data_IF_230013173892
#
_entry.id   IF_230013173892
#
_cell.length_a   1.000
_cell.length_b   1.000
_cell.length_c   1.000
_cell.angle_alpha   90.00
_cell.angle_beta   90.00
_cell.angle_gamma   90.00
#
_symmetry.space_group_name_H-M   'P 1'
#
loop_
_entity.id
_entity.type
_entity.pdbx_description
1 polymer ?
#
# COMPACT_ATOMS: atom_id res chain seq x y z
N UNK A 1 6.88 -9.97 -32.65
CA UNK A 1 5.22 -9.45 -32.55
C UNK A 1 5.08 -7.86 -33.35
N UNK A 2 6.04 -7.21 -33.26
CA UNK A 2 5.85 -5.78 -33.78
C UNK A 2 5.91 -5.65 -35.11
N UNK A 3 6.50 -6.95 -35.68
CA UNK A 3 6.10 -7.02 -37.27
C UNK A 3 5.01 -7.47 -37.62
N UNK A 4 4.74 -8.71 -36.60
CA UNK A 4 3.20 -9.16 -37.03
C UNK A 4 1.95 -8.17 -36.87
N UNK A 5 2.15 -7.34 -35.45
CA UNK A 5 1.11 -6.39 -35.62
C UNK A 5 1.38 -5.52 -36.54
N UNK A 6 2.19 -4.67 -37.19
CA UNK A 6 2.21 -4.15 -38.18
C UNK A 6 1.58 -4.58 -39.31
N UNK A 7 1.95 -5.95 -40.06
CA UNK A 7 1.46 -6.42 -41.32
C UNK A 7 -0.46 -6.48 -40.71
N UNK A 8 -0.42 -7.24 -39.58
CA UNK A 8 -2.06 -7.27 -39.58
C UNK A 8 -3.32 -6.00 -38.87
N UNK A 9 -2.65 -5.04 -39.30
CA UNK A 9 -2.80 -3.45 -39.34
C UNK A 9 -3.46 -3.66 -37.62
N UNK A 10 -3.02 -4.02 -36.61
CA UNK A 10 -2.90 -4.07 -35.16
C UNK A 10 -2.50 -2.64 -34.39
N UNK A 11 -2.94 -2.01 -33.24
CA UNK A 11 -2.37 -1.14 -32.98
C UNK A 11 -1.51 -1.94 -32.07
N UNK A 12 0.05 -1.39 -31.93
CA UNK A 12 1.16 -1.97 -31.03
C UNK A 12 0.41 -1.77 -29.59
N UNK A 13 -0.24 -0.89 -29.42
CA UNK A 13 -0.57 0.23 -28.16
C UNK A 13 -1.47 -1.02 -27.20
N UNK A 14 -1.78 -2.52 -28.07
CA UNK A 14 -2.73 -3.51 -27.42
C UNK A 14 -2.11 -4.64 -27.31
N UNK A 15 -0.57 -4.60 -27.74
CA UNK A 15 0.15 -5.84 -27.91
C UNK A 15 0.73 -5.83 -26.73
N UNK A 16 1.14 -6.80 -25.26
CA UNK A 16 1.87 -7.42 -24.97
C UNK A 16 3.05 -8.70 -24.92
N UNK A 17 4.22 -7.84 -24.40
CA UNK A 17 4.78 -9.24 -24.59
C UNK A 17 6.04 -9.27 -23.25
N UNK A 18 5.65 -10.78 -22.66
CA UNK A 18 6.68 -10.90 -20.82
C UNK A 18 7.34 -12.19 -21.57
N UNK A 19 8.48 -12.03 -21.65
CA UNK A 19 9.57 -13.05 -22.02
C UNK A 19 9.06 -13.86 -22.72
N UNK A 20 8.50 -15.00 -22.72
CA UNK A 20 8.01 -16.08 -23.59
C UNK A 20 6.15 -15.96 -24.15
N UNK A 21 5.59 -15.41 -23.18
CA UNK A 21 4.36 -14.72 -23.60
C UNK A 21 3.89 -13.51 -24.53
N UNK A 22 3.34 -13.16 -25.25
CA UNK A 22 2.18 -12.54 -26.35
C UNK A 22 1.08 -12.59 -26.07
N UNK A 23 0.32 -11.73 -25.70
CA UNK A 23 -0.91 -11.35 -25.17
C UNK A 23 -1.27 -10.14 -26.69
N UNK A 24 -2.34 -10.32 -27.41
CA UNK A 24 -2.57 -8.99 -27.87
C UNK A 24 -4.58 -9.17 -27.71
N UNK A 25 -4.89 -7.50 -27.57
CA UNK A 25 -6.09 -7.40 -27.44
C UNK A 25 -6.59 -6.26 -28.72
N UNK A 26 -7.54 -6.80 -28.62
CA UNK A 26 -8.31 -5.98 -30.07
C UNK A 26 -10.24 -5.96 -29.52
N UNK A 27 -10.79 -4.73 -30.09
CA UNK A 27 -12.57 -4.55 -29.69
C UNK A 27 -13.14 -5.68 -30.48
N UNK A 28 -13.98 -6.25 -29.63
CA UNK A 28 -15.19 -7.34 -29.77
C UNK A 28 -15.73 -7.44 -31.26
N UNK A 29 -15.39 -8.17 -32.13
CA UNK A 29 -15.74 -8.37 -33.38
C UNK A 29 -14.55 -7.73 -34.28
N UNK A 30 -13.54 -7.51 -33.93
CA UNK A 30 -12.48 -6.93 -34.55
C UNK A 30 -11.35 -8.17 -34.83
N UNK A 31 -11.67 -8.86 -36.68
CA UNK A 31 -10.52 -9.51 -37.17
C UNK A 31 -9.15 -9.23 -36.84
N UNK A 32 -8.58 -8.37 -36.27
CA UNK A 32 -7.24 -7.96 -36.10
C UNK A 32 -6.54 -9.02 -34.96
N UNK A 33 -6.91 -9.16 -34.02
CA UNK A 33 -6.37 -10.58 -32.93
C UNK A 33 -6.38 -11.80 -33.88
N UNK A 34 -7.35 -12.23 -34.58
CA UNK A 34 -7.36 -13.17 -35.53
C UNK A 34 -5.95 -13.29 -36.49
N UNK A 35 -6.00 -12.39 -37.08
CA UNK A 35 -4.95 -12.00 -38.37
C UNK A 35 -3.40 -12.27 -37.71
N UNK A 36 -3.51 -11.39 -36.40
CA UNK A 36 -2.20 -11.71 -35.51
C UNK A 36 -1.82 -12.96 -34.93
N UNK A 37 -2.60 -13.66 -34.43
CA UNK A 37 -2.32 -15.18 -34.17
C UNK A 37 -1.92 -15.96 -35.42
N UNK A 38 -2.73 -15.99 -36.34
CA UNK A 38 -2.50 -16.43 -37.25
C UNK A 38 -1.23 -16.43 -38.00
N UNK A 39 -0.77 -14.73 -38.22
CA UNK A 39 0.59 -14.66 -38.75
C UNK A 39 1.63 -14.66 -38.25
N UNK A 40 1.41 -14.81 -36.27
CA UNK A 40 2.50 -15.24 -35.79
C UNK A 40 2.62 -16.75 -35.37
N UNK A 41 1.75 -17.50 -35.79
CA UNK A 41 1.76 -18.95 -36.28
C UNK A 41 2.73 -19.47 -36.62
N UNK A 42 1.87 -18.70 -38.13
CA UNK A 42 3.60 -18.80 -39.48
C UNK A 42 4.16 -18.98 -39.38
N UNK A 43 4.89 -17.08 -38.76
CA UNK A 43 6.27 -16.80 -39.09
C UNK A 43 7.30 -17.10 -37.87
N UNK A 44 6.79 -17.82 -36.12
CA UNK A 44 7.50 -18.21 -35.45
C UNK A 44 8.17 -19.20 -35.76
N UNK A 45 7.86 -20.30 -36.61
CA UNK A 45 8.68 -21.64 -36.53
C UNK A 45 9.32 -21.72 -38.44
N UNK A 46 9.35 -20.14 -38.62
CA UNK A 46 10.36 -19.62 -39.53
C UNK A 46 11.57 -18.73 -38.88
N UNK A 47 11.58 -18.17 -37.66
CA UNK A 47 12.42 -17.56 -37.10
C UNK A 47 13.31 -18.57 -36.32
N UNK A 48 12.38 -20.18 -35.92
CA UNK A 48 12.96 -21.02 -35.06
C UNK A 48 12.86 -21.18 -33.67
N UNK A 49 11.63 -20.39 -33.85
CA UNK A 49 10.89 -20.25 -32.43
C UNK A 49 9.75 -21.00 -31.79
N UNK A 50 10.14 -22.30 -31.10
CA UNK A 50 8.98 -23.08 -31.01
C UNK A 50 8.14 -22.74 -29.94
N UNK A 51 6.84 -22.86 -30.83
CA UNK A 51 5.22 -22.25 -30.32
C UNK A 51 4.82 -23.43 -29.32
N UNK A 52 3.96 -23.40 -28.35
CA UNK A 52 3.62 -24.70 -27.95
C UNK A 52 2.27 -25.13 -28.91
N UNK A 53 1.68 -26.34 -28.64
CA UNK A 53 1.05 -26.84 -29.56
C UNK A 53 -0.65 -26.45 -29.62
N UNK A 54 -0.99 -26.41 -30.35
CA UNK A 54 -2.86 -25.85 -30.63
C UNK A 54 -3.67 -26.86 -29.59
N UNK A 55 -2.98 -27.70 -29.08
CA UNK A 55 -3.96 -28.64 -28.29
C UNK A 55 -3.67 -28.48 -26.65
N UNK A 56 -2.73 -27.62 -26.72
CA UNK A 56 -1.86 -27.19 -25.23
C UNK A 56 -2.80 -25.59 -25.25
N UNK A 57 -4.46 -25.75 -24.54
CA UNK A 57 -5.01 -24.75 -24.44
C UNK A 57 -4.60 -24.19 -23.12
N UNK A 58 -4.22 -24.56 -22.19
CA UNK A 58 -3.33 -23.57 -21.83
C UNK A 58 -2.64 -22.64 -21.54
N UNK A 59 -1.70 -22.99 -22.91
CA UNK A 59 -0.62 -22.01 -23.54
C UNK A 59 -0.69 -21.63 -25.10
N UNK A 60 -1.74 -21.68 -25.28
CA UNK A 60 -1.78 -21.71 -26.82
C UNK A 60 -2.95 -21.28 -27.40
N UNK A 61 -4.05 -20.12 -26.91
CA UNK A 61 -5.64 -20.48 -27.61
C UNK A 61 -5.72 -19.33 -28.68
N UNK A 62 -6.64 -19.83 -29.40
CA UNK A 62 -7.01 -18.55 -30.84
C UNK A 62 -8.07 -17.20 -29.89
N UNK A 63 -7.72 -16.44 -30.41
CA UNK A 63 -8.33 -14.87 -29.51
C UNK A 63 -9.87 -15.41 -29.26
N UNK A 64 -10.10 -15.07 -28.03
CA UNK A 64 -11.46 -15.52 -27.19
C UNK A 64 -11.43 -14.45 -26.51
N UNK A 65 -12.90 -14.20 -25.85
CA UNK A 65 -13.08 -13.40 -24.71
C UNK A 65 -13.09 -13.75 -22.96
N UNK A 66 -12.42 -14.89 -23.05
CA UNK A 66 -11.62 -15.47 -22.15
C UNK A 66 -10.47 -15.82 -22.00
N UNK A 67 -10.01 -16.44 -21.30
CA UNK A 67 -8.62 -17.45 -21.10
C UNK A 67 -8.14 -16.88 -20.09
N UNK A 68 -7.12 -18.30 -19.64
CA UNK A 68 -5.93 -17.99 -18.70
C UNK A 68 -4.58 -17.40 -19.65
N UNK A 69 -3.83 -16.23 -18.90
CA UNK A 69 -2.85 -15.40 -19.51
C UNK A 69 -2.25 -15.04 -18.17
N UNK A 70 -1.09 -15.67 -18.29
CA UNK A 70 -0.04 -15.27 -16.98
C UNK A 70 -0.15 -15.77 -15.54
N UNK A 71 -1.24 -17.27 -15.87
CA UNK A 71 -1.55 -18.14 -14.97
C UNK A 71 -2.86 -16.73 -13.88
N UNK A 72 -3.42 -15.93 -14.45
CA UNK A 72 -4.56 -15.82 -14.28
C UNK A 72 -5.86 -15.74 -15.30
N UNK A 73 -6.99 -16.09 -15.11
CA UNK A 73 -7.92 -16.09 -15.73
C UNK A 73 -8.57 -15.18 -16.01
N UNK A 74 -9.05 -14.45 -17.13
CA UNK A 74 -9.39 -13.18 -17.55
C UNK A 74 -10.65 -13.59 -18.28
N UNK A 75 -11.57 -12.72 -18.04
CA UNK A 75 -12.86 -12.28 -18.73
C UNK A 75 -13.03 -11.15 -19.14
N UNK A 76 -13.04 -10.92 -20.17
CA UNK A 76 -12.79 -9.40 -20.85
C UNK A 76 -14.46 -9.17 -21.49
N UNK A 77 -15.29 -10.05 -21.69
CA UNK A 77 -16.64 -10.22 -21.85
C UNK A 77 -17.70 -9.05 -20.33
N UNK A 78 -16.85 -9.99 -19.47
CA UNK A 78 -17.22 -8.97 -18.21
C UNK A 78 -16.49 -7.80 -17.25
N UNK A 79 -15.28 -7.95 -17.51
CA UNK A 79 -14.02 -7.12 -17.23
C UNK A 79 -13.82 -7.78 -15.92
N UNK A 80 -13.88 -9.27 -15.97
CA UNK A 80 -13.30 -10.05 -14.35
C UNK A 80 -12.05 -10.78 -14.80
N UNK A 81 -11.15 -10.89 -13.53
CA UNK A 81 -10.40 -11.72 -13.46
C UNK A 81 -10.65 -12.76 -12.33
N UNK A 82 -9.43 -13.68 -12.56
CA UNK A 82 -9.99 -14.67 -10.90
C UNK A 82 -8.17 -15.74 -11.34
N UNK A 83 -8.01 -16.26 -9.94
CA UNK A 83 -6.31 -16.85 -9.67
C UNK A 83 -7.29 -18.64 -10.15
N UNK A 84 -6.85 -19.28 -11.39
CA UNK A 84 -7.30 -20.44 -11.02
C UNK A 84 -7.09 -21.36 -9.99
N UNK A 85 -8.17 -22.02 -10.08
CA UNK A 85 -8.50 -23.05 -7.82
C UNK A 85 -6.72 -24.30 -8.18
N UNK A 86 -6.62 -24.81 -9.14
CA UNK A 86 -4.68 -25.39 -8.97
C UNK A 86 -4.04 -24.76 -8.61
N UNK A 87 -4.12 -22.99 -8.71
CA UNK A 87 -2.82 -22.13 -8.18
C UNK A 87 -3.18 -21.78 -7.07
N UNK A 88 -4.36 -21.83 -6.37
CA UNK A 88 -4.87 -21.21 -4.88
C UNK A 88 -4.10 -22.50 -4.09
N UNK A 89 -4.90 -24.14 -4.61
CA UNK A 89 -4.45 -25.30 -3.51
C UNK A 89 -2.90 -25.57 -3.70
N UNK A 90 -2.32 -24.79 -4.36
CA UNK A 90 -0.59 -25.02 -4.25
C UNK A 90 -0.13 -23.96 -3.55
N UNK A 91 -0.52 -22.59 -3.58
CA UNK A 91 -0.12 -21.25 -2.81
C UNK A 91 -1.04 -21.87 -1.07
N UNK A 92 -2.00 -22.20 -0.66
CA UNK A 92 -2.54 -22.51 0.53
C UNK A 92 -1.63 -23.61 0.64
N UNK A 93 -1.29 -24.54 0.25
CA UNK A 93 -0.53 -25.97 1.09
C UNK A 93 0.86 -25.28 1.79
N UNK A 94 1.34 -24.06 0.46
CA UNK A 94 2.82 -23.65 0.94
C UNK A 94 2.55 -22.73 2.59
N UNK A 95 1.37 -21.66 2.20
CA UNK A 95 1.01 -20.64 3.19
C UNK A 95 0.99 -21.89 4.71
N UNK A 96 0.17 -22.98 4.44
CA UNK A 96 -0.36 -23.67 5.94
C UNK A 96 1.03 -24.12 6.71
N UNK A 97 2.22 -24.66 5.71
CA UNK A 97 3.33 -25.02 6.07
C UNK A 97 4.20 -23.92 6.76
N UNK A 98 3.95 -22.64 5.93
CA UNK A 98 4.76 -20.92 7.17
C UNK A 98 3.11 -20.75 8.33
N UNK A 99 2.38 -21.19 8.43
CA UNK A 99 1.86 -21.18 9.52
C UNK A 99 2.03 -22.35 11.02
N UNK A 100 2.29 -23.31 10.31
CA UNK A 100 2.31 -24.51 11.42
C UNK A 100 4.10 -24.75 11.92
N UNK A 101 4.61 -24.62 10.97
CA UNK A 101 5.91 -25.00 11.51
C UNK A 101 6.94 -23.71 11.75
N UNK A 102 7.93 -23.86 12.73
CA UNK A 102 8.53 -22.86 13.02
C UNK A 102 9.84 -22.84 12.24
N UNK A 103 10.53 -23.79 11.34
CA UNK A 103 11.45 -23.79 10.33
C UNK A 103 10.36 -24.20 8.81
N UNK A 104 10.80 -23.38 7.95
CA UNK A 104 10.60 -24.43 6.25
C UNK A 104 11.51 -24.48 5.77
N UNK A 105 11.91 -24.70 4.40
CA UNK A 105 12.88 -24.70 3.71
C UNK A 105 12.83 -23.75 3.00
N UNK A 106 14.22 -23.00 2.74
CA UNK A 106 14.45 -21.66 1.59
C UNK A 106 13.98 -21.82 0.14
N UNK A 107 14.04 -22.63 -0.07
CA UNK A 107 13.58 -23.05 -1.51
C UNK A 107 12.07 -23.07 -1.24
N UNK A 108 11.39 -23.12 -0.64
CA UNK A 108 9.48 -23.41 -0.45
C UNK A 108 9.18 -21.81 -0.32
N UNK A 109 10.01 -21.04 0.33
CA UNK A 109 9.80 -19.59 0.52
C UNK A 109 9.96 -18.81 -0.36
N UNK A 110 10.64 -18.94 -0.89
CA UNK A 110 11.32 -18.62 -2.80
C UNK A 110 10.44 -18.65 -3.77
N UNK A 111 10.16 -19.79 -3.62
CA UNK A 111 8.90 -20.46 -4.69
C UNK A 111 7.53 -19.28 -4.10
N UNK A 112 7.16 -19.85 -2.56
CA UNK A 112 5.86 -19.16 -2.62
C UNK A 112 5.80 -17.34 -2.47
N UNK A 113 7.08 -16.76 -2.44
CA UNK A 113 7.28 -15.52 -2.06
C UNK A 113 6.99 -15.00 -3.63
N UNK A 114 7.78 -15.71 -4.66
CA UNK A 114 7.31 -15.64 -6.22
C UNK A 114 5.75 -15.31 -6.34
N UNK A 115 5.16 -16.48 -6.27
CA UNK A 115 3.60 -16.97 -6.38
C UNK A 115 2.58 -15.49 -5.86
N UNK A 116 3.35 -15.29 -4.19
CA UNK A 116 2.53 -14.36 -3.90
C UNK A 116 2.81 -12.95 -4.57
N UNK A 117 3.90 -12.45 -4.49
CA UNK A 117 4.22 -11.48 -5.60
C UNK A 117 3.49 -11.20 -6.81
N UNK A 118 3.68 -12.27 -7.51
CA UNK A 118 2.66 -12.47 -8.89
C UNK A 118 0.83 -12.21 -8.44
N UNK A 119 0.18 -12.65 -7.49
CA UNK A 119 -0.89 -12.40 -7.07
C UNK A 119 -1.48 -11.17 -6.43
N UNK A 120 -0.45 -10.86 -5.71
CA UNK A 120 -0.56 -9.67 -4.65
C UNK A 120 -1.46 -8.44 -4.95
N UNK A 121 -1.35 -8.33 -6.53
CA UNK A 121 -1.67 -7.44 -7.22
C UNK A 121 -3.51 -7.56 -7.47
N UNK A 122 -4.12 -8.88 -7.07
CA UNK A 122 -5.01 -9.36 -7.71
C UNK A 122 -6.38 -9.79 -6.55
N UNK A 123 -5.55 -9.69 -5.67
CA UNK A 123 -6.34 -9.91 -3.90
C UNK A 123 -6.20 -8.15 -3.12
N UNK A 124 -7.33 -7.79 -2.41
CA UNK A 124 -6.85 -6.62 -1.60
C UNK A 124 -6.01 -6.39 -0.60
N UNK A 125 -5.74 -5.45 -0.69
CA UNK A 125 -4.38 -5.71 0.61
C UNK A 125 -2.93 -6.59 0.27
N UNK A 126 -2.92 -7.26 -0.53
CA UNK A 126 -2.06 -8.56 -1.06
C UNK A 126 -0.61 -8.16 -1.18
N UNK A 127 -0.93 -7.20 -1.50
CA UNK A 127 0.64 -6.43 -1.80
C UNK A 127 1.45 -6.09 -0.18
N UNK A 128 0.80 -5.72 0.39
CA UNK A 128 1.25 -5.47 1.65
C UNK A 128 1.52 -6.65 2.78
N UNK A 129 0.81 -7.76 2.55
CA UNK A 129 0.46 -9.40 3.27
C UNK A 129 1.34 -10.20 2.71
N UNK A 130 2.58 -9.59 2.17
CA UNK A 130 4.42 -10.49 1.56
C UNK A 130 5.17 -10.10 2.27
N UNK A 131 5.32 -8.54 2.71
CA UNK A 131 6.69 -8.44 3.36
C UNK A 131 7.29 -9.19 4.04
N UNK A 132 7.07 -9.78 4.98
CA UNK A 132 7.35 -10.33 5.84
C UNK A 132 8.00 -11.79 5.40
N UNK A 133 7.33 -12.35 4.94
CA UNK A 133 6.97 -13.67 4.02
C UNK A 133 8.31 -13.37 3.19
N UNK A 134 8.62 -12.92 2.44
CA UNK A 134 9.64 -12.47 1.42
C UNK A 134 11.36 -11.61 2.24
N UNK A 135 10.82 -11.37 3.61
CA UNK A 135 11.96 -10.92 4.50
C UNK A 135 12.51 -12.36 4.85
N UNK A 136 11.71 -13.30 5.42
CA UNK A 136 12.38 -14.47 5.64
C UNK A 136 13.22 -15.06 5.04
N UNK A 137 12.78 -15.22 3.72
CA UNK A 137 13.15 -15.85 2.46
C UNK A 137 14.73 -14.74 2.49
N UNK A 138 14.52 -13.73 2.21
CA UNK A 138 15.71 -12.68 1.60
C UNK A 138 17.06 -12.55 2.97
N UNK A 139 16.88 -12.85 4.09
CA UNK A 139 17.23 -13.48 5.21
C UNK A 139 18.13 -14.37 4.92
N UNK A 140 17.69 -15.45 4.47
CA UNK A 140 18.22 -16.70 4.73
C UNK A 140 19.59 -17.07 4.00
N UNK A 141 20.53 -18.00 4.40
CA UNK A 141 21.37 -18.30 3.50
C UNK A 141 21.06 -19.07 2.67
N UNK A 142 21.94 -19.76 1.32
CA UNK A 142 21.38 -20.45 0.35
C UNK A 142 20.64 -21.35 0.03
N UNK A 143 19.97 -21.88 -1.32
CA UNK A 143 18.84 -22.97 -1.17
C UNK A 143 19.18 -24.36 -0.65
N UNK A 144 18.52 -25.18 0.35
CA UNK A 144 18.53 -26.08 1.25
C UNK A 144 18.58 -25.74 2.47
N UNK A 145 19.13 -24.07 2.92
CA UNK A 145 18.61 -24.07 4.52
C UNK A 145 17.01 -24.26 4.80
N UNK A 146 17.03 -24.67 6.12
CA UNK A 146 15.97 -24.46 6.91
C UNK A 146 16.15 -22.68 7.39
N UNK A 147 14.89 -22.10 6.92
CA UNK A 147 14.64 -20.72 7.61
C UNK A 147 13.54 -20.40 8.59
N UNK A 148 13.94 -19.62 9.79
CA UNK A 148 12.99 -19.94 10.69
C UNK A 148 11.86 -18.29 10.67
N UNK A 149 10.96 -19.21 10.80
CA UNK A 149 9.78 -18.45 10.18
C UNK A 149 9.39 -17.21 11.39
N UNK A 150 9.25 -15.95 11.23
CA UNK A 150 9.03 -15.22 11.92
C UNK A 150 6.95 -14.89 12.52
N UNK A 151 7.15 -14.49 13.64
CA UNK A 151 5.75 -14.04 14.22
C UNK A 151 4.78 -13.84 13.46
N UNK A 152 5.49 -12.65 12.36
CA UNK A 152 4.72 -11.62 11.48
C UNK A 152 4.43 -12.32 10.04
N UNK A 153 5.42 -13.29 9.68
CA UNK A 153 5.26 -13.81 8.69
C UNK A 153 4.15 -14.73 8.41
N UNK A 154 3.97 -15.68 9.76
CA UNK A 154 2.82 -16.50 10.22
C UNK A 154 1.56 -15.88 9.89
N UNK A 155 1.60 -14.65 10.80
CA UNK A 155 0.33 -13.72 10.74
C UNK A 155 0.11 -12.95 8.93
N UNK A 156 1.04 -12.75 8.50
CA UNK A 156 0.79 -12.57 7.26
C UNK A 156 0.59 -13.71 6.32
N UNK A 157 1.44 -15.17 6.58
CA UNK A 157 0.63 -16.23 5.69
C UNK A 157 -1.06 -16.69 6.15
N UNK A 158 -1.48 -16.58 7.16
CA UNK A 158 -2.96 -17.02 7.91
C UNK A 158 -4.01 -15.84 7.41
N UNK A 159 -3.28 -14.63 7.02
CA UNK A 159 -4.13 -13.63 6.79
C UNK A 159 -4.43 -14.62 5.08
N UNK A 160 -3.07 -14.38 3.84
CA UNK A 160 -3.24 -15.31 2.82
C UNK A 160 -4.47 -16.35 2.77
N UNK A 161 -4.41 -17.37 3.89
CA UNK A 161 -5.05 -18.75 3.65
C UNK A 161 -6.68 -17.78 3.78
N UNK A 162 -6.91 -16.68 4.37
CA UNK A 162 -8.23 -16.80 4.46
C UNK A 162 -8.54 -15.58 3.48
N UNK A 163 -7.60 -15.20 2.85
CA UNK A 163 -7.98 -14.36 1.57
C UNK A 163 -8.57 -14.56 0.33
N UNK A 164 -7.10 -16.19 0.12
CA UNK A 164 -7.46 -16.77 -1.03
C UNK A 164 -8.99 -17.23 -1.46
N UNK A 165 -9.36 -17.90 -0.92
CA UNK A 165 -10.78 -17.98 -1.89
C UNK A 165 -11.94 -16.69 -2.37
N UNK A 166 -11.65 -15.50 -1.90
CA UNK A 166 -11.88 -14.65 -2.97
C UNK A 166 -11.78 -14.29 -3.91
N UNK A 167 -9.93 -14.52 -4.16
CA UNK A 167 -9.19 -14.66 -5.50
C UNK A 167 -9.64 -15.47 -6.28
N UNK A 168 -10.33 -16.49 -5.96
CA UNK A 168 -10.67 -17.83 -6.93
C UNK A 168 -12.02 -17.12 -7.47
N UNK A 169 -13.07 -16.39 -6.70
CA UNK A 169 -14.40 -15.67 -7.70
C UNK A 169 -13.21 -14.69 -8.57
N UNK A 170 -14.19 -14.45 -9.59
CA UNK A 170 -13.84 -13.38 -10.44
C UNK A 170 -14.36 -12.18 -9.96
N UNK A 171 -13.37 -11.53 -9.58
CA UNK A 171 -13.61 -9.89 -9.39
C UNK A 171 -13.29 -8.72 -10.63
N UNK A 172 -13.85 -8.22 -10.41
CA UNK A 172 -13.88 -6.61 -11.64
C UNK A 172 -12.20 -6.37 -11.78
N UNK A 173 -12.08 -6.18 -12.98
CA UNK A 173 -10.24 -5.55 -13.23
C UNK A 173 -10.59 -3.91 -13.04
N UNK A 174 -9.96 -3.80 -12.35
CA UNK A 174 -9.62 -2.29 -11.71
C UNK A 174 -9.64 -1.11 -13.24
N UNK A 175 -10.75 -0.49 -13.33
CA UNK A 175 -10.01 0.68 -14.41
C UNK A 175 -8.83 1.07 -14.27
N UNK A 176 -7.51 0.81 -14.56
CA UNK A 176 -6.23 1.17 -14.64
C UNK A 176 -6.51 2.73 -15.54
N UNK A 177 -7.52 2.91 -16.55
CA UNK A 177 -7.34 4.48 -17.05
C UNK A 177 -6.83 5.22 -16.42
N UNK A 178 -5.95 6.15 -16.64
CA UNK A 178 -5.30 6.98 -15.96
C UNK A 178 -6.71 8.13 -16.31
N UNK A 179 -7.61 7.84 -16.04
CA UNK A 179 -8.68 9.10 -16.03
C UNK A 179 -7.81 10.69 -15.85
N UNK A 180 -8.18 11.19 -16.49
CA UNK A 180 -7.89 12.75 -16.76
C UNK A 180 -7.79 13.01 -14.83
N UNK A 181 -7.41 12.64 -14.18
CA UNK A 181 -7.18 13.15 -12.96
C UNK A 181 -5.83 14.13 -13.56
N UNK A 182 -6.02 15.47 -14.04
CA UNK A 182 -5.43 16.59 -13.91
C UNK A 182 -4.97 17.12 -12.92
N UNK A 183 -3.79 16.45 -12.05
CA UNK A 183 -2.91 17.09 -10.40
C UNK A 183 -4.12 16.37 -9.36
N UNK A 184 -3.54 16.93 -8.33
CA UNK A 184 -4.28 16.03 -7.18
C UNK A 184 -5.36 17.44 -6.30
N UNK A 185 -6.48 16.68 -6.31
CA UNK A 185 -7.11 17.92 -5.55
C UNK A 185 -7.04 18.50 -4.21
N UNK A 186 -6.14 17.57 -3.45
CA UNK A 186 -5.59 18.39 -1.65
C UNK A 186 -4.22 17.76 -1.94
N UNK A 187 -3.26 18.57 -1.11
CA UNK A 187 -2.11 18.43 -1.14
C UNK A 187 -1.56 18.54 0.57
N UNK A 188 -0.94 17.98 1.31
CA UNK A 188 -1.10 17.25 2.47
C UNK A 188 0.47 17.44 3.19
N UNK A 189 1.13 18.57 4.06
CA UNK A 189 1.95 18.46 4.23
C UNK A 189 2.15 18.11 5.86
N UNK A 190 2.46 16.78 6.41
CA UNK A 190 2.37 16.22 7.70
C UNK A 190 4.34 16.69 7.80
N UNK A 191 4.50 17.00 9.10
CA UNK A 191 5.66 17.20 9.95
C UNK A 191 5.80 16.15 11.22
N UNK A 192 6.98 15.64 11.60
CA UNK A 192 6.93 14.81 13.06
C UNK A 192 7.95 15.68 13.60
N UNK A 193 8.34 16.44 14.22
CA UNK A 193 9.68 16.58 15.26
C UNK A 193 9.58 15.47 16.11
N UNK A 194 11.32 14.59 16.26
CA UNK A 194 11.35 14.06 17.21
C UNK A 194 13.36 13.71 16.99
N UNK A 195 13.39 13.44 18.22
CA UNK A 195 14.83 13.49 18.57
C UNK A 195 15.80 14.29 18.98
N UNK A 196 15.39 15.50 19.32
CA UNK A 196 16.01 16.46 19.26
C UNK A 196 16.14 16.58 20.79
N UNK A 197 17.39 17.47 21.42
CA UNK A 197 17.62 17.59 23.05
C UNK A 197 17.27 18.62 23.94
N UNK A 198 16.07 19.24 22.47
CA UNK A 198 15.30 20.30 23.12
C UNK A 198 13.63 19.41 23.38
N UNK A 199 13.99 18.92 24.51
CA UNK A 199 12.71 18.03 24.28
C UNK A 199 11.10 18.54 24.47
N UNK A 200 10.77 19.92 24.21
CA UNK A 200 9.98 20.65 24.92
C UNK A 200 9.08 21.24 23.52
N UNK A 201 10.08 20.60 21.87
CA UNK A 201 9.59 21.13 20.85
C UNK A 201 9.46 19.71 19.79
N UNK A 202 8.85 18.53 20.88
CA UNK A 202 8.71 17.61 19.61
C UNK A 202 7.24 17.59 19.97
N UNK A 203 7.00 17.61 18.53
CA UNK A 203 5.46 16.59 18.31
C UNK A 203 4.95 16.43 16.78
N UNK A 204 3.89 16.14 16.61
CA UNK A 204 3.28 16.51 14.97
C UNK A 204 2.50 17.49 14.68
N UNK A 205 2.64 17.85 13.58
CA UNK A 205 1.70 18.99 13.05
C UNK A 205 1.78 18.60 11.38
N UNK A 206 0.81 19.06 10.90
CA UNK A 206 0.93 19.54 9.64
C UNK A 206 -0.67 20.15 8.56
N UNK A 207 -0.64 20.43 8.07
CA UNK A 207 -1.64 20.98 6.98
C UNK A 207 -1.92 20.60 5.91
N UNK A 208 -3.50 21.01 5.59
CA UNK A 208 -3.77 20.78 4.46
C UNK A 208 -3.88 22.06 3.55
N UNK A 209 -3.13 21.93 2.26
CA UNK A 209 -2.40 23.26 1.78
C UNK A 209 -3.85 24.17 1.24
N UNK A 210 -4.85 23.26 0.49
CA UNK A 210 -6.00 24.11 -0.52
C UNK A 210 -6.93 24.39 0.73
N UNK A 211 -7.27 24.00 1.78
CA UNK A 211 -8.24 24.20 2.58
C UNK A 211 -7.84 25.08 3.89
N UNK A 212 -6.77 25.16 4.19
CA UNK A 212 -5.91 25.22 5.06
C UNK A 212 -6.16 24.87 6.77
N UNK A 213 -7.24 23.66 6.82
CA UNK A 213 -6.97 23.24 8.23
C UNK A 213 -5.77 22.27 8.36
N UNK A 214 -5.74 22.16 9.83
CA UNK A 214 -4.34 22.00 10.29
C UNK A 214 -4.36 21.86 11.38
N UNK A 215 -3.54 21.06 12.33
CA UNK A 215 -3.44 20.28 13.29
C UNK A 215 -1.80 20.57 14.10
N UNK A 216 -1.84 20.88 15.46
CA UNK A 216 -0.47 20.45 16.20
C UNK A 216 -0.12 20.43 17.65
N UNK A 217 0.33 18.84 17.79
CA UNK A 217 0.42 18.29 18.92
C UNK A 217 1.59 18.12 19.09
N UNK A 218 1.65 18.36 20.42
CA UNK A 218 3.38 17.84 21.36
C UNK A 218 3.11 16.63 21.10
N UNK A 219 4.03 15.78 21.52
CA UNK A 219 3.73 14.12 21.67
C UNK A 219 3.59 13.72 23.10
N UNK A 220 3.32 12.91 24.13
CA UNK A 220 3.48 12.62 24.91
C UNK A 220 4.87 12.15 25.52
N UNK A 221 4.71 13.00 26.98
CA UNK A 221 6.09 13.13 27.66
C UNK A 221 6.68 12.04 27.74
N UNK A 222 6.45 10.52 28.18
CA UNK A 222 7.32 9.84 27.83
C UNK A 222 8.28 9.54 27.02
N UNK A 223 7.26 9.96 25.55
CA UNK A 223 8.12 10.25 24.09
C UNK A 223 8.82 11.65 23.74
N UNK A 224 8.68 12.67 24.21
CA UNK A 224 9.34 13.42 24.15
C UNK A 224 10.62 13.53 25.33
N UNK A 225 10.78 13.05 26.33
CA UNK A 225 11.82 12.67 27.34
C UNK A 225 12.58 11.54 26.58
N UNK A 226 12.38 11.01 25.54
CA UNK A 226 13.48 10.02 24.97
C UNK A 226 12.83 8.19 25.91
N UNK A 227 11.73 8.32 26.47
CA UNK A 227 11.87 6.96 27.38
C UNK A 227 11.48 6.31 26.67
N UNK A 228 11.36 4.48 27.04
CA UNK A 228 10.94 3.55 26.17
C UNK A 228 9.27 3.26 26.57
N UNK A 229 8.64 2.77 25.31
CA UNK A 229 7.11 2.74 26.03
C UNK A 229 6.44 1.55 26.93
N UNK A 230 5.65 0.67 27.18
CA UNK A 230 5.60 -0.28 28.27
C UNK A 230 6.39 -1.27 27.85
N UNK A 231 6.21 -1.54 26.10
CA UNK A 231 7.22 -2.55 25.83
C UNK A 231 8.33 -2.67 25.70
N UNK A 232 9.17 -1.70 26.29
CA UNK A 232 11.01 -1.20 25.94
C UNK A 232 10.86 -0.51 24.92
N UNK A 233 10.08 0.10 23.92
CA UNK A 233 10.73 0.68 22.86
C UNK A 233 10.85 2.00 22.71
N UNK A 234 12.02 2.63 22.17
CA UNK A 234 12.06 3.97 22.30
C UNK A 234 11.36 4.14 20.50
N UNK A 235 10.52 4.38 20.89
CA UNK A 235 9.77 5.34 19.81
C UNK A 235 10.02 6.64 19.36
N UNK A 236 11.55 7.73 19.72
CA UNK A 236 11.51 8.56 19.55
C UNK A 236 12.69 8.63 18.20
N UNK A 237 13.19 7.34 18.30
CA UNK A 237 14.10 6.75 17.39
C UNK A 237 13.81 6.57 16.16
N UNK A 238 12.80 6.19 15.78
CA UNK A 238 11.31 5.55 14.93
C UNK A 238 10.61 6.66 13.93
N UNK A 239 12.04 7.62 13.73
CA UNK A 239 11.23 8.96 12.85
C UNK A 239 10.52 8.56 11.62
N UNK A 240 10.83 7.51 11.03
CA UNK A 240 9.42 6.97 9.55
C UNK A 240 8.32 6.89 10.21
N UNK A 241 8.34 5.82 11.45
CA UNK A 241 7.02 5.96 12.06
C UNK A 241 6.26 7.33 12.66
N UNK A 242 6.76 8.20 13.21
CA UNK A 242 6.44 9.13 13.42
C UNK A 242 5.88 10.05 12.25
N UNK A 243 6.97 9.94 11.18
CA UNK A 243 6.54 10.95 9.94
C UNK A 243 5.04 10.17 9.93
N UNK A 244 5.00 9.00 9.32
CA UNK A 244 3.78 8.41 9.32
C UNK A 244 2.27 8.55 10.07
N UNK A 245 2.72 8.73 11.28
CA UNK A 245 1.79 8.96 12.40
C UNK A 245 1.10 10.24 12.27
N UNK A 246 1.87 11.04 11.98
CA UNK A 246 1.58 12.63 11.52
C UNK A 246 0.86 12.46 9.98
N UNK A 247 1.09 12.14 9.01
CA UNK A 247 0.48 11.91 7.96
C UNK A 247 -0.81 11.17 7.71
N UNK A 248 -0.90 10.03 8.66
CA UNK A 248 -2.19 9.87 9.31
C UNK A 248 -3.42 10.54 9.58
N UNK A 249 -2.77 11.18 11.03
CA UNK A 249 -3.37 12.22 11.71
C UNK A 249 -3.90 13.46 11.11
N UNK A 250 -2.83 13.48 9.83
CA UNK A 250 -3.63 14.67 8.92
C UNK A 250 -4.33 14.39 8.10
N UNK A 251 -4.19 13.06 7.34
CA UNK A 251 -5.04 12.85 6.51
C UNK A 251 -6.78 11.98 7.13
N UNK A 252 -6.62 12.38 8.91
CA UNK A 252 -7.95 11.94 9.53
C UNK A 252 -8.68 12.99 10.08
N UNK A 253 -8.20 14.14 9.70
CA UNK A 253 -8.23 15.59 10.50
C UNK A 253 -10.17 15.83 10.28
N UNK A 254 -10.20 15.81 9.08
CA UNK A 254 -11.07 16.28 8.22
C UNK A 254 -11.55 14.93 7.37
N UNK A 255 -12.19 13.66 7.87
CA UNK A 255 -12.39 13.08 6.49
C UNK A 255 -13.39 12.92 5.51
N UNK A 256 -13.97 14.02 5.78
CA UNK A 256 -15.47 14.86 4.90
C UNK A 256 -14.62 15.41 3.73
N UNK A 257 -13.36 16.48 3.50
CA UNK A 257 -12.71 16.88 2.77
C UNK A 257 -12.09 15.71 1.83
N UNK A 258 -11.36 15.13 3.14
CA UNK A 258 -10.66 14.26 1.71
C UNK A 258 -11.17 12.99 1.12
N UNK A 259 -12.54 12.51 1.56
CA UNK A 259 -13.32 11.30 1.01
C UNK A 259 -13.54 11.56 -0.60
N UNK A 260 -12.95 10.81 -1.23
CA UNK A 260 -13.55 10.55 -2.88
C UNK A 260 -12.75 11.90 -3.63
N UNK A 261 -11.28 11.52 -2.92
CA UNK A 261 -10.90 12.86 -3.71
C UNK A 261 -8.93 12.22 -4.03
N UNK A 262 -8.22 13.02 -4.92
CA UNK A 262 -6.70 12.57 -5.22
C UNK A 262 -6.14 13.30 -4.15
N UNK A 263 -5.25 12.36 -3.50
CA UNK A 263 -4.59 13.12 -2.37
C UNK A 263 -2.82 12.72 -2.40
N UNK A 264 -2.19 13.82 -2.14
CA UNK A 264 -0.72 13.67 -2.58
C UNK A 264 -0.13 14.20 -0.73
N UNK A 265 0.33 13.33 0.06
CA UNK A 265 1.58 13.55 1.02
C UNK A 265 2.37 13.75 0.74
N UNK A 266 3.32 14.96 1.35
CA UNK A 266 4.31 15.72 0.76
C UNK A 266 5.47 15.39 2.29
N UNK A 267 6.42 14.50 2.04
CA UNK A 267 7.29 14.41 3.41
C UNK A 267 8.63 14.36 2.95
N UNK A 268 9.69 14.83 4.05
CA UNK A 268 11.17 14.70 3.56
C UNK A 268 11.42 13.64 4.08
N UNK A 269 10.32 12.77 4.50
CA UNK A 269 10.69 11.09 4.70
C UNK A 269 11.22 10.35 4.29
N UNK A 270 12.11 9.93 3.13
CA UNK A 270 12.14 9.00 2.17
C UNK A 270 11.96 7.74 2.89
N UNK A 271 11.89 6.97 3.83
CA UNK A 271 11.65 5.57 4.61
C UNK A 271 10.20 5.83 4.48
N UNK A 272 9.77 6.45 5.13
CA UNK A 272 7.79 6.73 4.52
C UNK A 272 7.22 6.66 3.32
N UNK A 273 8.00 7.42 2.61
CA UNK A 273 7.78 7.13 0.86
C UNK A 273 8.39 5.74 0.37
N UNK A 274 9.83 5.23 0.62
CA UNK A 274 9.82 3.72 0.48
C UNK A 274 8.73 2.97 0.98
N UNK A 275 8.51 2.65 1.89
CA UNK A 275 7.64 2.03 3.02
C UNK A 275 6.16 2.09 2.31
N UNK A 276 5.62 3.13 2.05
CA UNK A 276 4.01 2.70 1.13
C UNK A 276 4.11 2.66 -0.18
N UNK A 277 5.22 3.15 -1.16
CA UNK A 277 5.90 2.63 -2.27
C UNK A 277 5.77 1.18 -2.57
N UNK A 278 6.51 0.63 -1.79
CA UNK A 278 7.33 -0.66 -1.86
C UNK A 278 6.39 -1.88 -1.66
N UNK A 279 5.43 -1.12 -0.72
CA UNK A 279 4.32 -1.70 0.38
C UNK A 279 4.82 -2.87 1.58
N UNK A 280 6.39 -2.10 2.00
CA UNK A 280 7.11 -3.27 3.03
C UNK A 280 7.61 -1.98 3.57
N UNK A 281 8.41 -2.54 4.93
CA UNK A 281 9.51 -1.75 5.46
C UNK A 281 9.86 -2.92 6.89
N UNK A 282 11.09 -2.84 6.65
CA UNK A 282 12.00 -3.86 7.59
C UNK A 282 11.24 -3.43 9.29
N UNK A 283 10.96 -2.20 9.51
CA UNK A 283 10.48 -1.81 10.79
C UNK A 283 9.01 -2.43 10.88
N UNK A 284 8.49 -3.07 11.91
CA UNK A 284 7.07 -3.41 11.64
C UNK A 284 5.91 -2.17 12.15
N UNK A 285 6.71 -1.42 12.71
CA UNK A 285 5.86 -0.20 13.24
C UNK A 285 5.70 0.50 12.15
N UNK A 286 6.96 1.22 11.23
CA UNK A 286 6.74 1.92 10.18
C UNK A 286 5.84 1.30 8.91
N UNK A 287 5.81 -0.07 9.07
CA UNK A 287 5.13 -0.95 8.12
C UNK A 287 3.53 -0.88 8.52
N UNK A 288 3.37 -0.84 9.60
CA UNK A 288 1.98 -1.09 10.17
C UNK A 288 1.53 0.68 9.58
N UNK A 289 2.37 1.48 9.94
CA UNK A 289 1.20 2.77 9.82
C UNK A 289 1.40 3.20 8.11
N UNK A 290 2.40 2.49 7.27
CA UNK A 290 2.30 3.05 6.25
C UNK A 290 1.07 2.29 5.60
N UNK A 291 0.79 1.08 6.12
CA UNK A 291 -0.42 -0.04 5.32
C UNK A 291 -1.91 0.76 5.93
N UNK A 292 -1.86 1.81 7.02
CA UNK A 292 -2.79 1.79 8.13
C UNK A 292 -3.38 3.15 6.87
N UNK A 293 -2.46 4.40 6.26
CA UNK A 293 -2.39 4.71 5.71
C UNK A 293 -3.40 4.67 4.35
N UNK A 294 -2.83 3.11 3.69
CA UNK A 294 -3.35 2.31 2.09
C UNK A 294 -5.04 2.17 2.46
N UNK A 295 -5.10 1.78 3.65
CA UNK A 295 -6.27 0.92 4.20
C UNK A 295 -7.21 2.60 5.05
N UNK A 296 -6.76 3.32 5.25
CA UNK A 296 -7.72 4.50 5.67
C UNK A 296 -7.77 5.30 4.31
N UNK A 297 -6.74 5.16 3.21
CA UNK A 297 -7.14 5.70 1.97
C UNK A 297 -8.14 5.09 0.88
N UNK A 298 -8.10 3.47 1.11
CA UNK A 298 -9.08 2.50 1.08
C UNK A 298 -10.31 2.91 0.85
N UNK A 299 -10.59 2.78 2.19
CA UNK A 299 -11.89 2.98 3.14
C UNK A 299 -12.58 4.11 3.00
N UNK A 300 -11.96 5.59 2.52
CA UNK A 300 -12.47 7.07 2.05
C UNK A 300 -12.53 7.07 0.37
N UNK A 301 -12.30 5.79 0.16
CA UNK A 301 -12.16 6.01 -1.71
C UNK A 301 -11.13 7.70 -2.08
N UNK A 302 -10.00 7.61 -1.20
CA UNK A 302 -9.05 8.18 -1.42
C UNK A 302 -7.83 7.59 -2.82
N UNK A 303 -7.67 8.22 -3.89
CA UNK A 303 -6.74 8.11 -4.58
C UNK A 303 -5.33 8.50 -3.77
N UNK A 304 -4.23 8.16 -3.22
CA UNK A 304 -3.63 8.41 -2.22
C UNK A 304 -1.78 7.92 -3.09
N UNK A 305 -1.53 9.34 -2.91
CA UNK A 305 0.23 9.03 -3.59
C UNK A 305 0.82 9.77 -2.25
N UNK A 306 2.27 9.44 -1.87
CA UNK A 306 2.73 9.68 -0.85
C UNK A 306 4.50 10.51 -1.53
N UNK A 307 4.91 12.00 -1.72
CA UNK A 307 5.80 12.11 -2.82
C UNK A 307 6.97 12.72 -1.39
N UNK A 308 7.89 12.10 -2.08
CA UNK A 308 8.85 13.16 -1.19
C UNK A 308 9.24 14.39 -1.77
N UNK A 309 9.95 15.21 -0.78
CA UNK A 309 10.21 16.65 -1.23
C UNK A 309 11.25 17.18 -0.35
N UNK A 310 11.83 17.99 -0.56
CA UNK A 310 13.30 18.85 -0.07
C UNK A 310 12.83 19.05 0.75
N UNK A 311 13.24 19.16 2.41
CA UNK A 311 12.99 20.21 3.54
C UNK A 311 13.20 21.30 3.33
N UNK A 312 12.10 21.94 3.84
CA UNK A 312 11.60 23.66 3.97
C UNK A 312 11.63 23.97 2.38
N UNK A 313 11.49 22.96 1.62
CA UNK A 313 11.26 23.52 0.13
C UNK A 313 9.97 24.86 -0.51
N UNK A 314 9.34 24.69 0.47
CA UNK A 314 7.89 25.30 0.19
C UNK A 314 7.36 25.85 1.44
N UNK A 315 6.24 26.98 1.39
CA UNK A 315 5.95 27.84 2.59
C UNK A 315 4.77 26.89 3.15
N UNK A 316 4.19 25.75 2.29
CA UNK A 316 3.28 24.29 2.91
C UNK A 316 4.25 23.78 4.23
N UNK A 317 5.78 23.08 3.43
CA UNK A 317 6.37 22.40 4.70
C UNK A 317 6.56 23.63 5.78
N UNK A 318 7.15 24.28 5.46
CA UNK A 318 7.78 25.37 6.69
C UNK A 318 7.00 24.99 7.56
N UNK A 319 5.17 25.50 6.56
CA UNK A 319 3.80 25.77 8.23
C UNK A 319 4.55 24.28 9.15
N UNK A 320 4.17 22.97 8.03
CA UNK A 320 4.28 21.71 8.75
C UNK A 320 5.45 21.69 9.98
N UNK A 321 6.65 22.35 9.08
CA UNK A 321 7.70 22.02 10.30
C UNK A 321 7.40 22.80 11.40
N UNK A 322 6.82 24.17 11.29
CA UNK A 322 6.33 25.20 12.64
C UNK A 322 5.25 24.97 13.09
N UNK A 323 4.44 24.21 12.88
CA UNK A 323 3.41 23.01 13.63
C UNK A 323 3.95 21.88 14.12
N UNK A 324 4.53 20.77 13.69
CA UNK A 324 5.28 19.76 14.44
C UNK A 324 6.24 20.65 15.77
N UNK A 325 6.82 21.46 15.77
CA UNK A 325 7.49 22.31 16.64
C UNK A 325 6.33 22.86 17.78
N UNK A 326 5.16 23.58 17.57
CA UNK A 326 4.29 24.22 17.89
C UNK A 326 4.54 25.86 18.04
N UNK A 327 5.32 25.88 16.85
CA UNK A 327 5.88 27.57 16.62
C UNK A 327 5.24 28.18 16.24
N UNK A 328 3.23 28.62 16.57
CA UNK A 328 2.47 29.03 16.17
C UNK A 328 2.73 30.26 15.66
N UNK A 329 4.08 31.31 15.87
CA UNK A 329 4.04 32.58 14.95
C UNK A 329 4.78 32.17 14.29
N UNK A 330 5.48 31.10 13.79
CA UNK A 330 6.10 30.51 12.42
C UNK A 330 5.64 29.97 11.51
N UNK A 331 4.17 29.39 12.19
CA UNK A 331 3.13 28.95 11.26
C UNK A 331 2.61 30.11 10.56
N UNK A 332 1.94 31.11 11.40
CA UNK A 332 1.07 31.86 11.18
C UNK A 332 2.06 33.19 10.13
N UNK A 333 3.20 33.35 10.04
CA UNK A 333 4.06 33.59 8.81
C UNK A 333 4.20 32.92 7.59
N UNK A 334 3.51 31.51 7.69
CA UNK A 334 3.72 30.55 6.47
C UNK A 334 2.63 30.79 5.97
N UNK A 335 1.28 30.49 6.97
CA UNK A 335 0.20 29.96 6.59
C UNK A 335 -1.13 31.17 6.50
N UNK A 336 -1.57 31.70 5.73
CA UNK A 336 -2.42 33.15 5.96
C UNK A 336 -4.06 32.82 6.54
N UNK A 337 -3.72 31.59 6.27
CA UNK A 337 -5.85 30.74 6.31
C UNK A 337 -5.83 30.91 7.98
N UNK A 338 -7.09 31.27 8.51
CA UNK A 338 -7.37 31.68 9.76
C UNK A 338 -8.59 30.36 9.79
N UNK A 339 -7.68 29.38 9.78
CA UNK A 339 -8.78 28.39 10.17
C UNK A 339 -8.77 27.68 11.14
N UNK A 340 -9.16 27.16 11.61
CA UNK A 340 -10.00 26.42 13.12
C UNK A 340 -8.53 24.94 13.09
N UNK A 341 -8.18 24.55 14.14
CA UNK A 341 -7.57 23.49 14.56
C UNK A 341 -8.03 22.36 14.31
N UNK A 342 -8.17 21.54 14.00
CA UNK A 342 -8.94 19.91 13.58
C UNK A 342 -8.48 19.38 14.73
N UNK A 343 -9.08 17.87 15.18
CA UNK A 343 -9.22 17.11 15.92
C UNK A 343 -8.54 15.78 15.01
N UNK A 344 -8.08 14.61 15.98
CA UNK A 344 -7.18 13.94 15.74
C UNK A 344 -7.70 12.49 16.12
N UNK A 345 -7.93 10.87 15.02
CA UNK A 345 -8.76 10.26 16.02
C UNK A 345 -8.12 9.70 17.22
N UNK A 346 -8.81 9.17 18.08
CA UNK A 346 -8.51 8.42 19.65
C UNK A 346 -7.72 7.60 19.22
N UNK A 347 -8.15 6.58 18.05
CA UNK A 347 -7.19 5.04 18.30
C UNK A 347 -5.82 5.49 18.00
N UNK A 348 -5.51 6.58 16.84
CA UNK A 348 -3.88 6.81 16.79
C UNK A 348 -3.30 7.50 18.49
N UNK A 349 -3.78 8.00 19.11
CA UNK A 349 -3.63 8.60 20.42
C UNK A 349 -3.58 7.14 20.93
N UNK A 350 -4.31 6.48 21.44
CA UNK A 350 -3.76 4.72 22.45
C UNK A 350 -3.09 3.76 21.70
N UNK A 351 -2.55 4.37 20.26
CA UNK A 351 -1.90 3.23 19.53
C UNK A 351 -0.23 3.68 19.85
N UNK A 352 0.09 5.05 20.12
CA UNK A 352 1.01 5.85 20.33
C UNK A 352 1.41 5.23 21.56
N UNK A 353 0.04 5.32 22.80
CA UNK A 353 0.69 5.08 24.07
C UNK A 353 1.02 3.79 24.14
N UNK A 354 0.69 2.69 23.34
CA UNK A 354 1.19 1.45 23.25
C UNK A 354 0.93 0.62 21.84
N UNK A 355 2.19 0.72 21.38
CA UNK A 355 2.22 0.75 19.65
C UNK A 355 2.69 -0.66 19.56
N UNK A 356 1.70 -1.41 19.10
CA UNK A 356 1.96 -2.42 18.46
C UNK A 356 2.32 -3.06 16.93
N UNK A 357 3.12 -3.50 16.30
CA UNK A 357 2.69 -3.98 14.93
C UNK A 357 1.30 -4.75 14.79
N UNK A 358 0.00 -4.26 13.95
CA UNK A 358 -0.71 -5.11 13.89
C UNK A 358 -1.41 -4.20 12.12
N UNK A 359 -2.17 -5.38 11.86
CA UNK A 359 -2.64 -5.33 10.57
C UNK A 359 -4.01 -4.63 10.78
N UNK A 360 -4.47 -3.99 12.29
CA UNK A 360 -5.87 -3.76 12.47
C UNK A 360 -5.89 -1.98 12.30
N UNK A 361 -4.60 -1.40 12.52
CA UNK A 361 -4.73 0.07 12.61
C UNK A 361 -5.39 0.70 11.76
N UNK A 362 -5.20 0.73 10.15
CA UNK A 362 -6.18 1.40 9.80
C UNK A 362 -7.62 1.31 9.63
N UNK A 363 -8.32 0.08 9.72
CA UNK A 363 -9.68 -0.25 10.13
C UNK A 363 -9.86 0.27 11.38
N UNK A 364 -9.53 0.30 12.29
CA UNK A 364 -9.92 1.00 13.56
C UNK A 364 -9.87 2.22 12.97
N UNK A 365 -9.04 2.86 12.44
CA UNK A 365 -9.22 4.38 12.42
C UNK A 365 -10.57 4.45 11.69
N UNK A 366 -11.17 3.85 10.32
CA UNK A 366 -12.25 4.34 10.04
C UNK A 366 -13.19 3.67 10.77
N UNK A 367 -13.42 2.53 11.71
CA UNK A 367 -14.37 2.98 12.40
C UNK A 367 -14.76 4.27 13.33
N UNK A 368 -13.39 4.93 13.71
CA UNK A 368 -13.64 5.93 14.67
C UNK A 368 -14.39 7.19 13.98
N UNK A 369 -13.75 7.51 12.35
CA UNK A 369 -13.79 8.40 11.59
C UNK A 369 -15.43 8.30 11.02
N UNK A 370 -16.27 6.96 10.81
CA UNK A 370 -17.25 7.13 10.66
C UNK A 370 -18.26 7.04 11.83
N UNK A 371 -17.58 6.81 12.65
CA UNK A 371 -18.60 6.98 14.29
C UNK A 371 -18.51 8.80 14.19
N UNK A 372 -18.71 9.44 13.39
CA UNK A 372 -17.89 11.11 13.73
C UNK A 372 -18.90 11.81 14.74
N UNK A 373 -19.10 11.42 16.04
CA UNK A 373 -19.40 12.58 17.25
C UNK A 373 -18.26 12.26 17.99
N UNK A 374 -17.40 11.79 18.22
CA UNK A 374 -16.39 11.04 19.70
C UNK A 374 -15.77 12.30 19.83
N UNK A 375 -15.85 13.39 20.87
CA UNK A 375 -14.95 13.96 21.30
C UNK A 375 -13.46 13.09 21.49
N UNK A 376 -12.64 13.90 20.76
CA UNK A 376 -10.95 12.96 20.88
C UNK A 376 -10.41 13.76 21.45
N UNK A 377 -9.69 12.91 22.80
CA UNK A 377 -9.44 13.17 23.97
C UNK A 377 -7.47 13.02 23.95
N UNK A 378 -6.62 14.34 24.40
CA UNK A 378 -5.57 14.24 24.02
C UNK A 378 -4.93 12.91 25.25
N UNK A 379 -3.49 12.74 24.69
CA UNK A 379 -2.67 11.70 25.94
C UNK A 379 -2.69 12.61 27.15
N UNK A 380 -2.73 13.97 27.15
CA UNK A 380 -1.97 14.96 28.30
C UNK A 380 -3.51 15.07 29.24
N UNK A 381 -4.67 15.09 28.31
CA UNK A 381 -6.51 15.65 28.54
C UNK A 381 -6.59 14.46 29.96
N UNK A 382 -6.36 14.47 31.33
CA UNK A 382 -6.94 14.42 32.64
C UNK A 382 -8.89 14.60 31.91
N UNK A 383 -9.30 12.99 31.94
CA UNK A 383 -10.69 13.27 31.90
C UNK A 383 -11.44 14.22 32.86
N UNK A 384 -11.86 15.55 32.37
CA UNK A 384 -12.58 15.95 33.30
C UNK A 384 -13.56 15.32 33.90
N UNK A 385 -13.15 15.40 35.16
CA UNK A 385 -14.16 14.84 36.24
C UNK A 385 -15.73 15.53 36.29
N UNK A 386 -16.61 14.95 35.73
CA UNK A 386 -18.00 15.72 35.73
C UNK A 386 -17.98 16.09 37.73
N UNK A 387 -17.78 17.48 37.87
CA UNK A 387 -18.61 17.96 39.15
C UNK A 387 -19.99 17.40 39.05
N UNK A 388 -20.14 16.45 40.02
CA UNK A 388 -21.83 16.27 40.42
C UNK A 388 -22.70 17.29 41.02
#
# INVERSE_FOLDING_TARGET
MKAACSKAGADMKNALKQVDDALVFSRYGDPACQRVYDYYRELAPRMGVKLAPEEDKDKAFPPATSGVCLGVFLNLADWTWSVPEKKITVIRHDLELVVVNQHVKNGMLEELSGRLNHYAVLVPEGLWERSFINHCHRSAEPKGFMVEVTAQAREQAAWWIAALPAAALESRIPDLSPGTREGFNLNLYPDAAGGSVDHNLNGAGGVIWETGNWFSRPWPAWLQEGRANSLGIHMHRKLTTLEGLAALMLLTVEPRLVRMKSVCIYTDNQGLVYAYKKKASRCPYAYTVARALAQVASGLDILLEVRKTPRCSSKAEEAADALSKGDMQRFASNCRTKRKESKVARVLVDWIRDPAPTNQLGRRILLEVEDSGTEVLWWDQKPKHKRG
#
